data_IF_269818771593
#
_entry.id   IF_269818771593
#
_cell.length_a   1.000
_cell.length_b   1.000
_cell.length_c   1.000
_cell.angle_alpha   90.00
_cell.angle_beta   90.00
_cell.angle_gamma   90.00
#
_symmetry.space_group_name_H-M   'P 1'
#
loop_
_entity.id
_entity.type
_entity.pdbx_description
1 polymer ?
#
# COMPACT_ATOMS: atom_id res chain seq x y z
N UNK A 1 -21.88 39.74 39.96
CA UNK A 1 -22.97 38.46 39.65
C UNK A 1 -21.25 37.97 38.47
N UNK A 2 -21.31 36.52 38.67
CA UNK A 2 -20.35 35.75 38.26
C UNK A 2 -20.52 35.24 37.12
N UNK A 3 -20.08 35.34 35.86
CA UNK A 3 -20.22 34.56 34.69
C UNK A 3 -19.15 33.96 34.62
N UNK A 4 -19.16 32.32 34.79
CA UNK A 4 -18.37 31.11 34.11
C UNK A 4 -17.93 30.96 32.77
N UNK A 5 -16.83 31.14 32.44
CA UNK A 5 -16.01 31.02 31.06
C UNK A 5 -15.68 29.32 31.75
N UNK A 6 -16.97 28.69 30.05
CA UNK A 6 -16.63 27.19 29.81
C UNK A 6 -15.48 27.33 29.06
N UNK A 7 -14.26 26.80 29.22
CA UNK A 7 -13.13 26.20 28.75
C UNK A 7 -13.76 24.91 27.33
N UNK A 8 -13.95 25.24 26.30
CA UNK A 8 -14.06 23.99 25.50
C UNK A 8 -12.58 23.60 25.06
N UNK A 9 -12.47 22.07 25.59
CA UNK A 9 -11.87 20.87 25.43
C UNK A 9 -12.09 20.53 23.71
N UNK A 10 -11.21 21.24 22.24
CA UNK A 10 -11.31 20.16 21.29
C UNK A 10 -10.87 19.33 21.17
N UNK A 11 -11.62 17.64 21.43
CA UNK A 11 -10.87 16.63 21.11
C UNK A 11 -11.06 17.03 19.43
N UNK A 12 -9.60 16.93 19.21
CA UNK A 12 -9.14 16.35 17.70
C UNK A 12 -9.96 15.36 17.64
N UNK A 13 -10.60 15.65 16.21
CA UNK A 13 -11.00 14.01 15.76
C UNK A 13 -10.31 13.19 15.49
N UNK A 14 -10.26 11.64 15.79
CA UNK A 14 -9.11 11.17 15.19
C UNK A 14 -9.13 11.00 14.01
N UNK A 15 -7.67 10.53 13.21
CA UNK A 15 -7.64 10.59 11.95
C UNK A 15 -8.67 9.78 11.25
N UNK A 16 -9.31 10.03 10.17
CA UNK A 16 -10.44 9.32 9.72
C UNK A 16 -9.80 8.74 8.43
N UNK A 17 -9.60 7.18 8.89
CA UNK A 17 -9.01 6.24 8.11
C UNK A 17 -9.28 6.18 6.61
N UNK A 18 -9.02 7.36 5.54
CA UNK A 18 -9.59 7.50 4.70
C UNK A 18 -9.42 5.95 3.62
N UNK A 19 -10.46 5.33 3.74
CA UNK A 19 -10.81 3.88 2.65
C UNK A 19 -9.99 4.39 1.21
N UNK A 20 -9.16 3.85 0.90
CA UNK A 20 -8.64 3.74 -0.25
C UNK A 20 -9.62 3.60 -0.89
N UNK A 21 -10.68 3.81 -2.20
CA UNK A 21 -11.44 3.08 -2.02
C UNK A 21 -10.76 2.98 -3.71
N UNK A 22 -11.33 1.28 -3.69
CA UNK A 22 -10.86 0.36 -4.78
C UNK A 22 -10.96 1.11 -6.75
N UNK A 23 -11.66 1.99 -6.22
CA UNK A 23 -12.02 2.58 -7.62
C UNK A 23 -11.55 3.58 -8.35
N UNK A 24 -9.78 3.23 -7.66
CA UNK A 24 -8.95 4.23 -8.66
C UNK A 24 -7.55 3.17 -8.26
N UNK A 25 -7.46 2.19 -8.74
CA UNK A 25 -6.45 1.34 -8.71
C UNK A 25 -6.11 1.59 -10.16
N UNK A 26 -4.42 1.74 -10.47
CA UNK A 26 -3.91 1.76 -11.43
C UNK A 26 -3.10 0.04 -11.62
N UNK A 27 -3.81 -0.98 -12.89
CA UNK A 27 -3.48 -2.00 -12.83
C UNK A 27 -1.43 -1.38 -12.97
N UNK A 28 -0.96 -2.76 -12.40
CA UNK A 28 0.95 -2.55 -12.95
C UNK A 28 1.20 -3.51 -13.32
N UNK A 29 2.17 -4.07 -13.55
CA UNK A 29 3.15 -4.93 -14.14
C UNK A 29 3.37 -6.04 -13.12
N UNK A 30 3.01 -7.60 -13.57
CA UNK A 30 2.80 -8.71 -12.88
C UNK A 30 1.76 -8.74 -12.11
N UNK A 31 0.67 -7.98 -12.12
CA UNK A 31 -0.86 -8.18 -11.68
C UNK A 31 -1.14 -9.19 -12.29
N UNK A 32 -1.93 -10.03 -11.40
CA UNK A 32 -2.92 -11.12 -12.58
C UNK A 32 -4.23 -10.34 -12.80
N UNK A 33 -4.33 -10.59 -13.93
CA UNK A 33 -5.83 -9.77 -14.15
C UNK A 33 -6.62 -10.72 -14.71
N UNK A 34 -7.77 -10.86 -14.35
CA UNK A 34 -9.32 -12.25 -14.91
C UNK A 34 -10.07 -11.31 -15.97
N UNK A 35 -9.96 -11.83 -17.30
CA UNK A 35 -10.75 -11.01 -18.25
C UNK A 35 -12.09 -11.93 -18.53
N UNK A 36 -13.28 -11.57 -18.49
CA UNK A 36 -14.41 -12.25 -17.93
C UNK A 36 -15.39 -12.05 -19.32
N UNK A 37 -16.04 -12.69 -19.78
CA UNK A 37 -16.88 -12.56 -20.95
C UNK A 37 -18.26 -12.53 -20.75
N UNK A 38 -19.33 -12.21 -20.25
CA UNK A 38 -20.67 -12.46 -20.10
C UNK A 38 -21.26 -13.13 -21.36
N UNK A 39 -21.67 -15.23 -21.05
CA UNK A 39 -22.17 -15.79 -21.87
C UNK A 39 -21.21 -16.44 -23.12
N UNK A 40 -19.72 -16.13 -22.75
CA UNK A 40 -18.95 -16.80 -23.72
C UNK A 40 -17.47 -17.18 -22.91
N UNK A 41 -17.91 -17.58 -21.95
CA UNK A 41 -16.98 -17.91 -21.05
C UNK A 41 -15.35 -18.66 -21.82
N UNK A 42 -15.31 -18.85 -22.62
CA UNK A 42 -14.25 -19.36 -23.62
C UNK A 42 -13.39 -18.56 -23.80
N UNK A 43 -14.14 -17.31 -24.17
CA UNK A 43 -13.30 -15.84 -24.11
C UNK A 43 -12.39 -15.48 -23.23
N UNK A 44 -12.97 -16.18 -22.11
CA UNK A 44 -12.28 -15.72 -20.48
C UNK A 44 -11.04 -16.07 -20.45
N UNK A 45 -10.42 -15.04 -20.05
CA UNK A 45 -8.86 -15.53 -19.55
C UNK A 45 -8.14 -14.97 -17.69
N UNK A 46 -7.43 -15.37 -17.31
CA UNK A 46 -6.46 -15.54 -16.45
C UNK A 46 -4.88 -14.84 -16.57
N UNK A 47 -3.95 -13.91 -16.71
CA UNK A 47 -3.41 -13.54 -17.47
C UNK A 47 -2.40 -12.44 -16.31
N UNK A 48 -1.11 -12.44 -16.64
CA UNK A 48 -0.32 -11.21 -15.39
C UNK A 48 -0.03 -10.46 -16.50
N UNK A 49 0.24 -9.13 -16.31
CA UNK A 49 0.29 -8.01 -16.99
C UNK A 49 1.69 -8.03 -17.52
N UNK A 50 1.87 -8.03 -18.43
CA UNK A 50 3.62 -8.10 -19.47
C UNK A 50 4.33 -6.90 -18.76
N UNK A 51 5.60 -7.36 -18.96
CA UNK A 51 6.45 -6.24 -18.33
C UNK A 51 6.36 -4.72 -19.35
N UNK A 52 5.61 -5.05 -20.54
CA UNK A 52 5.39 -4.04 -21.52
C UNK A 52 3.85 -3.34 -20.95
N UNK A 53 3.55 -3.83 -20.26
CA UNK A 53 2.19 -3.23 -20.21
C UNK A 53 0.95 -3.74 -19.86
N UNK A 54 1.19 -4.77 -21.53
CA UNK A 54 0.14 -5.14 -22.16
C UNK A 54 -0.63 -6.35 -21.02
N UNK A 55 -1.94 -6.67 -22.03
CA UNK A 55 -2.13 -8.25 -21.73
C UNK A 55 -2.60 -8.92 -22.99
N UNK A 56 -2.81 -10.37 -23.34
CA UNK A 56 -3.03 -10.82 -24.21
C UNK A 56 -4.48 -11.40 -24.40
N UNK A 57 -5.72 -11.09 -25.09
CA UNK A 57 -6.85 -11.27 -25.01
C UNK A 57 -7.27 -12.06 -26.34
N UNK A 58 -8.03 -13.52 -26.17
CA UNK A 58 -8.41 -13.82 -27.37
C UNK A 58 -9.52 -13.28 -28.28
N UNK A 59 -9.46 -13.23 -29.36
CA UNK A 59 -9.43 -12.60 -30.56
C UNK A 59 -9.43 -11.22 -30.86
N UNK A 60 -9.34 -10.52 -29.66
CA UNK A 60 -8.94 -9.02 -29.45
C UNK A 60 -7.49 -8.71 -29.49
N UNK A 61 -6.39 -9.61 -29.39
CA UNK A 61 -4.91 -9.34 -29.05
C UNK A 61 -4.58 -8.61 -27.79
N UNK A 62 -3.17 -7.89 -28.41
CA UNK A 62 -2.49 -7.19 -27.05
C UNK A 62 -3.78 -6.15 -26.68
N UNK A 63 -3.73 -5.94 -25.37
CA UNK A 63 -4.64 -4.47 -24.80
C UNK A 63 -3.28 -4.02 -23.84
N UNK A 64 -3.48 -2.82 -23.68
CA UNK A 64 -3.01 -2.14 -22.51
C UNK A 64 -3.55 -2.13 -21.11
N UNK A 65 -3.03 -2.44 -20.33
CA UNK A 65 -3.83 -2.67 -18.80
C UNK A 65 -2.91 -2.11 -18.32
N UNK A 66 -1.33 -1.72 -18.00
CA UNK A 66 -0.59 -1.15 -17.72
C UNK A 66 -1.07 0.16 -16.91
N UNK A 67 -0.73 1.27 -16.06
CA UNK A 67 -1.53 2.45 -15.79
C UNK A 67 -2.75 2.98 -16.24
N UNK A 68 -3.75 1.67 -16.31
CA UNK A 68 -5.07 2.03 -16.72
C UNK A 68 -5.65 1.86 -15.41
N UNK A 69 -7.13 2.14 -15.03
CA UNK A 69 -7.81 0.99 -13.97
C UNK A 69 -8.67 -0.07 -14.54
N UNK A 70 -9.47 -0.82 -13.79
CA UNK A 70 -10.27 -2.10 -14.28
C UNK A 70 -11.29 -2.09 -15.10
N UNK A 71 -11.67 -1.00 -15.15
CA UNK A 71 -12.80 -0.41 -15.46
C UNK A 71 -12.76 0.02 -17.58
N UNK A 72 -11.42 1.04 -17.41
CA UNK A 72 -10.86 1.46 -18.75
C UNK A 72 -10.41 0.26 -19.23
N UNK A 73 -9.64 -0.99 -18.75
CA UNK A 73 -9.67 -1.48 -19.77
C UNK A 73 -10.58 -2.66 -20.16
N UNK A 74 -11.72 -2.99 -19.22
CA UNK A 74 -12.94 -3.77 -19.70
C UNK A 74 -13.64 -3.03 -20.66
N UNK A 75 -13.69 -1.73 -20.84
CA UNK A 75 -14.29 -0.58 -22.02
C UNK A 75 -13.33 -1.02 -22.97
N UNK A 76 -12.29 -1.10 -23.13
CA UNK A 76 -11.06 -0.94 -24.81
C UNK A 76 -11.68 -2.40 -24.93
N UNK A 77 -11.17 -3.58 -24.11
CA UNK A 77 -11.77 -4.86 -24.78
C UNK A 77 -13.15 -5.04 -25.70
N UNK A 78 -14.11 -4.58 -24.69
CA UNK A 78 -15.53 -4.86 -24.76
C UNK A 78 -15.16 -3.86 -26.50
N UNK A 79 -14.81 -3.15 -26.58
CA UNK A 79 -15.09 -1.98 -27.99
C UNK A 79 -14.69 -3.04 -28.78
N UNK A 80 -13.59 -3.32 -28.83
CA UNK A 80 -13.05 -4.33 -29.47
C UNK A 80 -13.37 -5.64 -29.82
N UNK A 81 -13.82 -6.00 -28.91
CA UNK A 81 -14.85 -7.60 -29.15
C UNK A 81 -15.89 -7.27 -29.44
N UNK A 82 -16.28 -5.89 -29.60
CA UNK A 82 -17.76 -5.61 -30.31
C UNK A 82 -17.82 -6.30 -32.34
N UNK A 83 -16.53 -5.98 -32.58
CA UNK A 83 -16.10 -6.54 -33.84
C UNK A 83 -16.53 -7.94 -34.40
N UNK A 84 -16.27 -9.21 -33.17
CA UNK A 84 -16.32 -9.97 -33.12
C UNK A 84 -18.03 -10.92 -32.77
N UNK A 85 -17.79 -10.41 -31.36
CA UNK A 85 -19.30 -10.58 -30.88
C UNK A 85 -20.19 -9.73 -30.44
N UNK A 86 -21.17 -10.08 -30.34
CA UNK A 86 -22.65 -9.31 -30.49
C UNK A 86 -23.08 -9.15 -29.16
N UNK A 87 -22.89 -7.48 -28.63
CA UNK A 87 -23.51 -6.88 -27.30
C UNK A 87 -22.37 -7.57 -26.14
N UNK A 88 -21.17 -7.69 -26.41
CA UNK A 88 -20.35 -8.07 -25.45
C UNK A 88 -20.28 -7.42 -23.86
N UNK A 89 -19.96 -7.95 -22.98
CA UNK A 89 -20.15 -7.63 -21.53
C UNK A 89 -18.87 -8.05 -21.07
N UNK A 90 -18.14 -7.25 -20.77
CA UNK A 90 -16.89 -7.79 -20.64
C UNK A 90 -16.39 -7.35 -18.99
N UNK A 91 -15.94 -7.90 -18.18
CA UNK A 91 -15.37 -7.50 -16.86
C UNK A 91 -14.07 -8.08 -16.81
N UNK A 92 -13.40 -6.71 -15.85
CA UNK A 92 -11.70 -6.79 -15.74
C UNK A 92 -11.70 -7.18 -13.99
N UNK A 93 -11.33 -8.14 -13.59
CA UNK A 93 -11.00 -8.06 -11.94
C UNK A 93 -9.70 -8.67 -11.59
N UNK A 94 -8.65 -7.85 -11.17
CA UNK A 94 -7.35 -8.22 -10.59
C UNK A 94 -7.67 -9.26 -9.17
N UNK A 95 -7.19 -10.52 -9.87
CA UNK A 95 -6.96 -11.58 -8.59
C UNK A 95 -5.83 -11.59 -7.89
N UNK A 96 -4.62 -10.96 -8.22
CA UNK A 96 -3.42 -10.83 -7.43
C UNK A 96 -3.15 -9.28 -8.03
N UNK A 97 -2.75 -8.66 -7.15
CA UNK A 97 -2.04 -7.67 -6.88
C UNK A 97 -0.23 -6.83 -6.67
N UNK A 98 0.19 -7.85 -7.38
CA UNK A 98 1.64 -8.06 -6.86
C UNK A 98 2.36 -7.07 -7.22
N UNK A 99 2.09 -6.21 -8.58
CA UNK A 99 2.79 -4.89 -8.60
C UNK A 99 2.79 -4.21 -7.28
N UNK A 100 1.57 -3.60 -6.31
CA UNK A 100 1.56 -3.07 -5.38
C UNK A 100 2.02 -3.89 -4.17
N UNK A 101 2.12 -4.88 -3.97
CA UNK A 101 3.34 -5.70 -2.99
C UNK A 101 4.16 -5.36 -3.25
N UNK A 102 5.02 -5.17 -4.06
CA UNK A 102 6.67 -4.70 -4.03
C UNK A 102 6.39 -3.35 -3.88
N UNK A 103 5.78 -2.48 -4.15
CA UNK A 103 5.57 -1.04 -3.30
C UNK A 103 4.49 -0.30 -2.50
N UNK A 104 4.36 -1.94 -1.73
CA UNK A 104 3.91 -1.39 -0.49
C UNK A 104 4.47 -2.24 0.76
N UNK A 105 5.64 -2.28 1.10
CA UNK A 105 6.61 -3.01 1.95
C UNK A 105 6.76 -1.81 2.76
N UNK A 106 7.30 -2.27 3.92
CA UNK A 106 7.71 -1.42 4.94
C UNK A 106 9.21 -1.83 5.27
N UNK A 107 9.78 -1.13 5.70
CA UNK A 107 11.44 -2.06 5.91
C UNK A 107 11.57 -1.57 7.00
N UNK A 108 12.45 -2.41 7.97
CA UNK A 108 12.80 -2.15 8.86
C UNK A 108 14.72 -2.34 8.74
N UNK A 109 15.21 -1.52 9.49
CA UNK A 109 16.51 -1.08 9.26
C UNK A 109 17.72 -0.57 10.27
N UNK A 110 19.11 -1.20 10.05
CA UNK A 110 19.85 -0.58 11.48
C UNK A 110 19.67 -1.69 12.95
N UNK A 111 19.80 -1.07 13.78
CA UNK A 111 20.21 -2.25 14.83
C UNK A 111 19.19 -2.64 15.46
N UNK A 112 18.36 -3.51 14.71
CA UNK A 112 17.23 -4.52 14.49
C UNK A 112 17.86 -6.02 14.76
N UNK A 113 17.60 -6.91 15.18
CA UNK A 113 17.82 -8.51 15.37
C UNK A 113 17.92 -9.46 13.95
N UNK A 114 16.94 -8.31 13.10
CA UNK A 114 16.93 -9.02 11.56
C UNK A 114 16.49 -7.98 10.70
N UNK A 115 17.08 -7.34 10.59
CA UNK A 115 16.61 -6.44 8.92
C UNK A 115 15.65 -6.89 8.07
N UNK A 116 14.47 -6.47 7.85
CA UNK A 116 13.30 -6.89 7.10
C UNK A 116 12.80 -5.79 6.57
N UNK A 117 12.01 -6.97 5.12
CA UNK A 117 10.88 -6.12 4.88
C UNK A 117 9.80 -6.35 4.66
N UNK A 118 8.65 -6.38 5.23
CA UNK A 118 7.56 -6.83 5.04
C UNK A 118 6.55 -6.40 4.50
N UNK A 119 5.23 -7.05 3.98
CA UNK A 119 3.96 -6.37 3.17
C UNK A 119 3.34 -5.54 3.97
N UNK A 120 3.05 -4.63 3.40
CA UNK A 120 2.30 -3.30 4.39
C UNK A 120 0.75 -3.80 4.88
N UNK A 121 0.53 -3.72 5.56
CA UNK A 121 -1.46 -3.98 5.85
C UNK A 121 -1.92 -2.78 7.03
N UNK A 122 -3.38 -2.66 6.46
CA UNK A 122 -3.80 -1.55 6.95
C UNK A 122 -3.93 -1.65 8.60
N UNK A 123 -3.85 -0.20 9.05
CA UNK A 123 -3.29 -0.30 10.35
C UNK A 123 -2.39 -0.16 11.25
N UNK A 124 -1.17 -1.19 10.52
CA UNK A 124 0.17 -1.68 10.66
C UNK A 124 0.89 -0.24 11.37
N UNK A 125 1.22 -0.76 12.69
CA UNK A 125 2.23 0.55 13.68
C UNK A 125 3.77 0.28 13.60
N UNK A 126 4.09 1.11 13.65
CA UNK A 126 6.16 1.02 13.98
C UNK A 126 6.26 0.05 14.85
N UNK A 127 5.70 -0.06 15.83
CA UNK A 127 5.62 -1.30 17.21
C UNK A 127 5.59 -2.68 16.26
N UNK A 128 4.78 -2.53 15.37
CA UNK A 128 4.37 -4.11 14.93
C UNK A 128 5.16 -4.82 13.79
N UNK A 129 5.99 -3.32 13.24
CA UNK A 129 6.94 -3.37 11.81
C UNK A 129 7.96 -4.09 12.81
N UNK A 130 8.65 -3.08 13.67
CA UNK A 130 9.52 -3.81 14.94
C UNK A 130 9.24 -4.87 15.16
N UNK A 131 8.29 -5.01 15.62
CA UNK A 131 7.85 -6.61 16.44
C UNK A 131 9.00 -7.79 15.24
N UNK A 132 8.15 -7.40 14.57
CA UNK A 132 8.33 -8.25 13.22
C UNK A 132 9.96 -8.33 12.47
N UNK A 133 10.77 -7.64 12.80
CA UNK A 133 11.92 -7.77 12.86
C UNK A 133 12.72 -8.27 13.75
N UNK A 134 12.12 -8.80 14.70
CA UNK A 134 12.62 -9.45 16.12
C UNK A 134 13.00 -8.25 17.30
N UNK A 135 12.82 -7.03 17.50
CA UNK A 135 12.90 -5.91 18.01
C UNK A 135 14.22 -5.39 18.03
N UNK A 136 14.67 -4.52 18.52
CA UNK A 136 15.77 -3.84 18.77
C UNK A 136 17.16 -4.87 19.01
N UNK A 137 18.40 -4.50 18.55
CA UNK A 137 19.48 -5.41 19.42
C UNK A 137 20.00 -4.54 20.51
N UNK A 138 21.06 -5.32 20.77
CA UNK A 138 21.46 -4.78 22.18
C UNK A 138 22.65 -3.38 21.67
N UNK A 139 23.08 -3.67 20.36
CA UNK A 139 23.50 -2.05 20.15
C UNK A 139 22.85 -0.74 19.71
N UNK A 140 21.65 -1.07 19.45
CA UNK A 140 20.46 -0.08 19.41
C UNK A 140 20.40 1.46 20.08
N UNK A 141 20.65 2.40 19.36
CA UNK A 141 19.77 3.42 20.05
C UNK A 141 18.40 3.79 19.92
N UNK A 142 17.59 3.10 20.39
CA UNK A 142 15.99 2.83 20.31
C UNK A 142 15.34 4.64 19.88
N UNK A 143 15.52 5.32 21.17
CA UNK A 143 15.07 6.72 21.49
C UNK A 143 15.62 7.66 19.95
N UNK A 144 16.20 7.33 19.74
CA UNK A 144 16.90 8.08 18.29
C UNK A 144 16.54 7.68 16.80
N UNK A 145 15.57 6.59 16.66
CA UNK A 145 14.76 5.80 15.94
C UNK A 145 13.81 6.98 14.71
N UNK A 146 13.63 6.79 13.58
CA UNK A 146 13.01 7.33 12.81
C UNK A 146 12.24 6.67 11.82
N UNK A 147 11.11 7.16 11.69
CA UNK A 147 10.31 6.82 10.17
C UNK A 147 10.70 7.86 9.08
N UNK A 148 11.01 7.52 8.26
CA UNK A 148 11.47 8.11 6.82
C UNK A 148 9.88 7.39 6.02
N UNK A 149 9.43 8.65 5.36
CA UNK A 149 8.12 8.49 4.30
C UNK A 149 8.49 9.57 3.02
N UNK A 150 7.84 8.98 2.24
CA UNK A 150 8.49 9.29 0.89
C UNK A 150 7.00 9.65 0.62
N UNK A 151 6.75 11.28 0.38
CA UNK A 151 5.58 11.52 -0.33
C UNK A 151 5.53 11.88 -1.72
N UNK A 152 4.26 12.27 -2.44
CA UNK A 152 3.55 12.14 -3.64
C UNK A 152 4.53 12.94 -4.38
N UNK A 153 5.04 14.07 -3.86
CA UNK A 153 5.88 15.07 -4.40
C UNK A 153 7.31 14.92 -4.67
N UNK A 154 7.90 13.33 -4.10
CA UNK A 154 9.48 13.04 -3.93
C UNK A 154 10.25 13.78 -2.87
N UNK A 155 9.50 14.40 -2.23
CA UNK A 155 9.97 14.69 -0.86
C UNK A 155 9.91 13.78 0.15
N UNK A 156 10.85 13.61 1.48
CA UNK A 156 10.93 12.71 2.01
C UNK A 156 10.30 13.70 3.83
N UNK A 157 9.53 12.87 4.18
CA UNK A 157 9.27 13.31 5.80
C UNK A 157 9.86 12.29 6.56
N UNK A 158 10.31 12.85 7.53
CA UNK A 158 10.85 12.38 8.62
C UNK A 158 10.23 12.34 10.01
N UNK A 159 10.12 11.61 10.75
CA UNK A 159 9.14 11.77 11.90
C UNK A 159 10.39 10.72 12.98
N UNK A 160 10.35 11.41 14.19
CA UNK A 160 11.26 10.72 15.01
C UNK A 160 10.77 9.77 16.20
N UNK A 161 10.86 8.53 16.00
CA UNK A 161 10.25 7.77 17.18
C UNK A 161 11.18 7.26 17.89
N UNK A 162 10.39 7.08 19.11
CA UNK A 162 11.09 7.07 20.55
C UNK A 162 10.67 5.51 20.90
N UNK A 163 11.36 4.65 20.32
CA UNK A 163 11.08 2.90 20.37
C UNK A 163 11.37 2.79 22.06
N UNK A 164 12.44 2.81 22.75
CA UNK A 164 12.40 2.56 24.26
C UNK A 164 10.89 2.98 24.89
N UNK A 165 10.91 4.23 24.78
CA UNK A 165 9.06 4.69 25.30
C UNK A 165 8.33 3.81 25.22
N UNK A 166 8.04 3.35 23.84
CA UNK A 166 6.95 2.48 23.31
C UNK A 166 7.25 1.07 23.94
N UNK A 167 8.53 0.42 24.10
CA UNK A 167 8.55 -0.82 24.29
C UNK A 167 8.46 -1.06 25.90
N UNK A 168 8.92 -0.16 26.52
CA UNK A 168 9.67 -0.33 28.07
C UNK A 168 8.73 0.45 28.72
N UNK A 169 8.01 1.76 27.89
CA UNK A 169 6.77 2.82 29.22
C UNK A 169 5.71 2.32 28.49
N UNK A 170 5.16 1.83 27.47
CA UNK A 170 4.25 1.74 27.02
C UNK A 170 3.82 3.33 26.88
N UNK A 171 4.81 4.14 26.08
CA UNK A 171 4.26 5.15 25.88
C UNK A 171 4.19 5.19 24.11
N UNK A 172 2.63 5.50 23.79
CA UNK A 172 2.37 5.29 22.08
C UNK A 172 2.83 6.61 21.40
N UNK A 173 2.57 7.53 22.00
CA UNK A 173 2.76 8.84 21.47
C UNK A 173 3.26 9.12 20.11
N UNK A 174 4.65 8.37 20.03
CA UNK A 174 5.55 8.60 18.57
C UNK A 174 4.97 6.84 17.85
N UNK A 175 4.38 6.25 18.64
CA UNK A 175 3.59 4.64 17.74
C UNK A 175 2.81 5.03 16.49
N UNK A 176 3.84 5.35 15.70
CA UNK A 176 3.00 6.14 14.09
C UNK A 176 2.19 4.82 13.24
N UNK A 177 1.06 5.06 13.00
CA UNK A 177 0.54 4.30 11.45
C UNK A 177 1.72 4.65 10.63
N UNK A 178 2.18 3.46 10.05
CA UNK A 178 2.84 3.12 9.04
C UNK A 178 1.97 3.66 8.19
N UNK A 179 2.71 3.53 6.31
CA UNK A 179 2.14 3.97 5.23
C UNK A 179 3.05 2.85 4.02
N UNK A 180 2.65 2.47 2.89
CA UNK A 180 3.09 2.13 2.16
C UNK A 180 4.29 2.48 1.55
N UNK A 181 5.74 1.96 1.55
CA UNK A 181 7.06 2.16 1.40
C UNK A 181 7.72 3.26 2.48
N UNK A 182 6.87 2.83 3.82
CA UNK A 182 7.92 3.55 4.77
C UNK A 182 9.17 2.65 5.01
N UNK A 183 10.34 3.35 5.36
CA UNK A 183 11.56 3.18 6.08
C UNK A 183 11.46 3.46 7.50
N UNK A 184 11.45 2.43 8.34
CA UNK A 184 12.12 2.52 9.87
C UNK A 184 13.63 2.41 9.98
N UNK A 185 13.88 3.36 10.41
CA UNK A 185 15.51 3.28 10.57
C UNK A 185 15.64 3.27 12.17
N UNK A 186 16.70 1.90 12.61
CA UNK A 186 17.29 2.38 14.17
C UNK A 186 18.56 2.41 14.28
N UNK A 187 19.40 3.89 14.76
CA UNK A 187 20.66 4.37 14.55
C UNK A 187 21.16 3.09 15.81
N UNK A 188 22.65 2.75 15.69
CA UNK A 188 23.54 2.75 16.92
C UNK A 188 23.42 3.30 17.42
N UNK A 189 23.93 2.81 18.96
CA UNK A 189 24.61 3.71 19.82
C UNK A 189 25.98 4.16 19.13
N UNK A 190 26.25 5.78 19.43
CA UNK A 190 27.47 6.07 18.98
C UNK A 190 28.39 6.15 20.57
N UNK A 191 29.46 5.58 20.73
CA UNK A 191 30.49 5.53 21.96
C UNK A 191 31.07 7.31 22.29
#
# INVERSE_FOLDING_TARGET
MAAASGGGSSKSAPPQQASVAVENYQIGVDDIVQVSVWRNPELGITVPVRPDGMISVPLVGDVMAGGRTPTEVAADIQKKLADFVRDPQVAVILTELRSHEYLSRVRVTGAVRQPISIPYRQGMTVLDAVLAAGGVNEFAAPDRSDLFRRNKDETSATYPVRLDRILNRGDLSTNYTVAPGDVIVIPERTF
#
